data_IF_801044946110
#
_entry.id   IF_801044946110
#
_cell.length_a   1.000
_cell.length_b   1.000
_cell.length_c   1.000
_cell.angle_alpha   90.00
_cell.angle_beta   90.00
_cell.angle_gamma   90.00
#
_symmetry.space_group_name_H-M   'P 1'
#
loop_
_entity.id
_entity.type
_entity.pdbx_description
1 polymer ?
#
# COMPACT_ATOMS: atom_id res chain seq x y z
N UNK A 1 -5.67 8.00 -19.16
CA UNK A 1 -5.24 8.94 -17.65
C UNK A 1 -6.40 8.74 -17.15
N UNK A 2 -6.18 8.01 -15.91
CA UNK A 2 -7.46 7.23 -15.39
C UNK A 2 -7.48 9.10 -14.37
N UNK A 3 -8.61 8.97 -13.76
CA UNK A 3 -9.16 10.41 -12.70
C UNK A 3 -8.21 10.65 -11.33
N UNK A 4 -7.90 9.21 -11.14
CA UNK A 4 -6.87 9.60 -9.80
C UNK A 4 -5.70 9.40 -9.87
N UNK A 5 -5.12 9.52 -11.26
CA UNK A 5 -3.54 9.74 -11.63
C UNK A 5 -3.17 11.35 -11.47
N UNK A 6 -4.79 12.03 -11.90
CA UNK A 6 -4.72 13.20 -12.32
C UNK A 6 -4.55 14.27 -10.69
N UNK A 7 -5.50 13.37 -9.59
CA UNK A 7 -5.42 13.61 -8.33
C UNK A 7 -4.57 13.23 -7.47
N UNK A 8 -3.77 12.62 -7.59
CA UNK A 8 -2.46 12.38 -7.21
C UNK A 8 -1.51 13.09 -7.61
N UNK A 9 -1.33 13.79 -8.46
CA UNK A 9 -0.15 14.59 -9.16
C UNK A 9 -0.60 16.14 -8.35
N UNK A 10 -1.89 16.17 -8.53
CA UNK A 10 -2.54 17.69 -8.17
C UNK A 10 -2.11 17.45 -6.50
N UNK A 11 -2.31 16.66 -5.76
CA UNK A 11 -2.25 16.00 -4.28
C UNK A 11 -0.77 16.49 -3.78
N UNK A 12 0.13 15.54 -4.54
CA UNK A 12 1.72 15.83 -4.71
C UNK A 12 2.38 17.43 -5.02
N UNK A 13 1.84 17.99 -5.92
CA UNK A 13 2.26 19.34 -5.92
C UNK A 13 1.46 20.66 -5.02
N UNK A 14 0.91 19.96 -4.64
CA UNK A 14 0.15 21.26 -3.33
C UNK A 14 0.00 21.01 -1.59
N UNK A 15 0.58 19.77 -1.36
CA UNK A 15 0.77 19.08 -0.21
C UNK A 15 2.20 17.99 0.15
N UNK A 16 2.68 17.84 -0.54
CA UNK A 16 4.15 16.77 -0.65
C UNK A 16 5.01 17.24 0.55
N UNK A 17 5.23 18.41 1.08
CA UNK A 17 6.27 18.67 1.92
C UNK A 17 5.71 17.87 3.60
N UNK A 18 4.51 17.72 3.43
CA UNK A 18 4.13 17.35 4.50
C UNK A 18 3.34 15.72 4.98
N UNK A 19 3.14 15.02 4.32
CA UNK A 19 2.26 13.97 3.85
C UNK A 19 3.13 13.15 2.63
N UNK A 20 2.98 11.42 3.76
CA UNK A 20 3.00 10.74 2.71
C UNK A 20 2.06 9.68 1.78
N UNK A 21 2.58 9.29 0.38
CA UNK A 21 1.03 8.88 -0.20
C UNK A 21 1.81 7.52 -1.11
N UNK A 22 1.14 6.77 -0.88
CA UNK A 22 1.24 4.93 -1.96
C UNK A 22 1.58 5.38 -3.39
N UNK A 23 2.85 4.45 -3.94
CA UNK A 23 3.68 4.94 -4.92
C UNK A 23 2.48 4.69 -6.57
N UNK A 24 1.35 3.84 -6.16
CA UNK A 24 0.20 4.38 -7.56
C UNK A 24 -0.96 4.27 -6.31
N UNK A 25 -2.17 4.53 -7.17
CA UNK A 25 -3.32 4.38 -7.09
C UNK A 25 -4.56 3.93 -8.12
N UNK A 26 -5.10 2.50 -8.19
CA UNK A 26 -5.78 2.41 -8.99
C UNK A 26 -7.14 2.02 -9.07
N UNK A 27 -8.02 2.51 -9.74
CA UNK A 27 -9.76 2.78 -9.94
C UNK A 27 -10.13 1.53 -11.10
N UNK A 28 -11.10 0.39 -10.50
CA UNK A 28 -12.01 -0.78 -11.07
C UNK A 28 -13.25 -0.22 -11.16
N UNK A 29 -13.89 -1.01 -11.36
CA UNK A 29 -15.04 -0.78 -11.33
C UNK A 29 -16.00 -0.86 -9.70
N UNK A 30 -15.56 -1.88 -9.07
CA UNK A 30 -15.32 -2.53 -7.53
C UNK A 30 -14.60 -1.95 -6.61
N UNK A 31 -13.62 -1.60 -6.80
CA UNK A 31 -12.73 -1.06 -5.48
C UNK A 31 -11.51 0.07 -6.25
N UNK A 32 -11.32 0.84 -5.52
CA UNK A 32 -9.79 1.81 -5.31
C UNK A 32 -8.84 0.39 -4.76
N UNK A 33 -7.81 0.57 -5.54
CA UNK A 33 -6.63 -0.09 -4.68
C UNK A 33 -5.32 0.95 -5.31
N UNK A 34 -5.02 0.92 -3.41
CA UNK A 34 -3.98 1.66 -2.75
C UNK A 34 -3.01 0.39 -3.31
N UNK A 35 -1.61 1.23 -3.85
CA UNK A 35 -0.62 -0.24 -4.13
C UNK A 35 0.65 0.62 -3.57
N UNK A 36 1.49 0.37 -2.34
CA UNK A 36 2.98 0.53 -2.06
C UNK A 36 3.99 -0.42 -2.75
N UNK A 37 4.75 -0.12 -3.33
CA UNK A 37 5.67 -1.37 -4.06
C UNK A 37 7.44 -1.07 -3.46
N UNK A 38 7.83 -2.21 -2.89
CA UNK A 38 8.49 -2.42 -2.78
C UNK A 38 9.72 -3.22 -2.86
N UNK A 39 10.64 -2.97 -3.84
CA UNK A 39 11.67 -4.27 -4.09
C UNK A 39 12.92 -3.77 -3.39
N UNK A 40 13.18 -4.95 -2.80
CA UNK A 40 14.82 -4.80 -1.91
C UNK A 40 15.72 -6.15 -2.50
N UNK A 41 15.44 -6.63 -3.67
CA UNK A 41 16.55 -7.81 -4.28
C UNK A 41 17.15 -7.06 -5.51
N UNK A 42 17.74 -5.14 -5.32
CA UNK A 42 18.31 -4.80 -6.09
C UNK A 42 20.09 -5.11 -6.45
N UNK A 43 20.67 -5.97 -7.42
CA UNK A 43 21.38 -6.27 -7.73
C UNK A 43 22.44 -4.87 -7.51
N UNK A 44 24.07 -5.30 -6.73
CA UNK A 44 24.83 -4.28 -6.18
C UNK A 44 23.91 -3.21 -5.20
N UNK A 45 23.22 -3.50 -4.67
CA UNK A 45 22.57 -2.66 -3.51
C UNK A 45 23.99 -2.39 -2.39
N UNK A 46 23.82 -0.95 -1.94
CA UNK A 46 25.25 -0.60 -1.34
C UNK A 46 24.92 -0.91 0.11
N UNK A 47 23.56 -1.58 0.76
CA UNK A 47 23.44 -2.19 1.78
C UNK A 47 22.35 -3.56 1.64
N UNK A 48 23.12 -4.21 1.12
CA UNK A 48 22.08 -5.54 0.90
C UNK A 48 21.09 -6.06 2.29
N UNK A 49 21.44 -5.69 3.67
CA UNK A 49 21.03 -5.97 4.77
C UNK A 49 19.89 -4.90 5.45
N UNK A 50 20.01 -3.72 4.78
CA UNK A 50 19.22 -2.58 5.18
C UNK A 50 17.96 -2.73 5.65
N UNK A 51 17.29 -4.10 4.90
CA UNK A 51 15.59 -4.25 4.55
C UNK A 51 15.41 -5.30 5.67
N UNK A 52 16.39 -5.78 6.31
CA UNK A 52 16.15 -6.49 7.58
C UNK A 52 16.61 -6.17 8.54
N UNK A 53 17.53 -4.62 8.88
CA UNK A 53 17.50 -3.62 9.95
C UNK A 53 15.75 -2.86 10.04
N UNK A 54 15.35 -2.62 8.74
CA UNK A 54 14.08 -1.84 8.91
C UNK A 54 13.07 -2.54 9.38
N UNK A 55 13.01 -3.81 9.24
CA UNK A 55 11.89 -4.42 9.61
C UNK A 55 11.64 -5.29 10.92
N UNK A 56 13.24 -4.71 11.72
CA UNK A 56 13.46 -5.19 13.36
C UNK A 56 12.49 -3.73 14.10
N UNK A 57 12.41 -2.25 13.72
CA UNK A 57 11.95 -0.87 13.94
C UNK A 57 10.32 -0.97 13.87
N UNK A 58 9.31 -0.67 15.10
CA UNK A 58 8.09 -0.26 14.68
C UNK A 58 7.90 0.74 13.56
N UNK A 59 8.62 1.34 13.75
CA UNK A 59 8.85 3.00 13.14
C UNK A 59 8.78 2.57 11.40
N UNK A 60 9.37 1.32 11.05
CA UNK A 60 9.03 0.38 9.39
C UNK A 60 8.20 0.38 9.20
N UNK A 61 7.26 0.14 10.19
CA UNK A 61 5.55 -0.64 9.76
C UNK A 61 4.44 1.22 9.84
N UNK A 62 4.97 1.47 10.68
CA UNK A 62 3.91 2.85 11.02
C UNK A 62 4.66 4.12 9.83
N UNK A 63 5.87 3.92 9.34
CA UNK A 63 6.00 4.85 7.82
C UNK A 63 5.07 4.03 6.75
N UNK A 64 5.26 2.65 6.80
CA UNK A 64 4.00 2.41 5.83
C UNK A 64 2.88 2.49 5.82
N UNK A 65 2.07 1.91 7.32
CA UNK A 65 0.64 2.67 7.24
C UNK A 65 0.15 4.41 7.00
N UNK A 66 1.22 5.08 6.97
CA UNK A 66 1.20 6.25 7.33
C UNK A 66 1.43 6.47 5.70
N UNK A 67 1.36 5.90 4.54
CA UNK A 67 1.30 6.28 2.98
C UNK A 67 -0.45 6.16 2.83
N UNK A 68 -0.68 4.96 3.63
CA UNK A 68 -1.96 4.58 3.38
C UNK A 68 -2.99 5.96 3.23
N UNK A 69 -2.86 6.19 4.66
CA UNK A 69 -3.70 7.13 5.55
C UNK A 69 -3.69 9.20 4.75
N UNK A 70 -2.71 9.17 4.14
CA UNK A 70 -2.03 10.27 3.24
C UNK A 70 -3.23 10.07 2.29
N UNK A 71 -2.78 8.71 1.24
CA UNK A 71 -3.59 8.27 0.27
C UNK A 71 -5.11 8.49 0.41
N UNK A 72 -5.28 7.93 1.84
CA UNK A 72 -6.86 7.81 1.73
C UNK A 72 -7.62 8.98 2.00
N UNK A 73 -7.10 10.09 2.23
CA UNK A 73 -7.45 11.40 2.63
C UNK A 73 -8.24 11.88 1.66
N UNK A 74 -7.47 12.09 0.79
CA UNK A 74 -8.14 12.97 -0.44
C UNK A 74 -9.03 11.80 -1.51
N UNK A 75 -8.89 10.48 -1.20
CA UNK A 75 -9.89 9.43 -1.86
C UNK A 75 -10.89 9.73 -1.41
N UNK A 76 -10.91 10.17 0.04
CA UNK A 76 -12.37 10.19 0.61
C UNK A 76 -12.95 11.13 0.25
N UNK A 77 -13.02 12.28 0.23
CA UNK A 77 -12.76 13.63 -0.35
C UNK A 77 -13.88 14.06 -1.84
N UNK A 78 -13.50 12.21 -2.82
CA UNK A 78 -13.57 12.29 -4.05
C UNK A 78 -15.19 11.71 -4.15
N UNK A 79 -15.97 11.28 -2.92
CA UNK A 79 -17.07 10.14 -2.07
C UNK A 79 -17.62 9.48 -3.11
N UNK A 80 -16.79 8.43 -3.62
CA UNK A 80 -16.20 7.52 -4.26
C UNK A 80 -17.38 6.01 -3.65
N UNK A 81 -18.35 5.50 -4.17
CA UNK A 81 -18.75 4.46 -3.41
C UNK A 81 -18.43 2.76 -4.01
N UNK A 82 -17.05 2.98 -3.74
CA UNK A 82 -16.37 1.91 -3.76
C UNK A 82 -15.41 0.73 -2.59
N UNK A 83 -14.80 -0.34 -2.65
CA UNK A 83 -14.35 -0.76 -2.06
C UNK A 83 -12.81 -0.25 -1.66
N UNK A 84 -12.13 0.06 -0.40
CA UNK A 84 -10.54 0.70 -0.38
C UNK A 84 -10.09 -0.92 0.11
N UNK A 85 -8.84 -0.62 -0.88
CA UNK A 85 -7.86 -1.95 -0.76
C UNK A 85 -6.71 -1.51 -0.53
N UNK A 86 -6.32 -2.28 0.48
CA UNK A 86 -4.74 -1.70 0.58
C UNK A 86 -3.75 -3.07 0.20
N UNK A 87 -2.61 -2.73 -0.73
CA UNK A 87 -1.81 -3.69 -1.38
C UNK A 87 -0.08 -3.05 -1.27
N UNK A 88 0.38 -4.25 -0.31
CA UNK A 88 1.81 -3.87 -0.19
C UNK A 88 2.43 -4.73 -1.12
N UNK A 89 3.36 -4.25 -2.36
CA UNK A 89 3.84 -5.31 -3.04
C UNK A 89 5.21 -5.98 -2.42
N UNK A 90 6.03 -6.65 -1.83
CA UNK A 90 7.11 -6.50 -1.39
C UNK A 90 8.22 -7.82 -1.85
N UNK A 91 9.17 -7.47 -2.80
CA UNK A 91 9.65 -8.33 -3.72
C UNK A 91 11.36 -8.22 -2.41
N UNK A 92 11.43 -9.59 -2.03
CA UNK A 92 12.63 -9.54 -1.51
C UNK A 92 13.26 -11.24 -1.29
N UNK A 93 14.32 -11.36 -1.86
CA UNK A 93 15.21 -12.80 -1.60
C UNK A 93 14.97 -13.51 -0.42
N UNK A 94 14.82 -12.69 1.06
CA UNK A 94 14.38 -13.06 2.47
C UNK A 94 12.81 -12.77 2.59
N UNK A 95 12.26 -12.40 1.50
CA UNK A 95 10.79 -12.41 2.56
C UNK A 95 9.98 -13.97 1.96
N UNK A 96 10.23 -14.58 2.26
CA UNK A 96 9.47 -15.77 2.14
C UNK A 96 7.31 -15.48 2.67
N UNK A 97 7.11 -16.20 2.34
CA UNK A 97 5.89 -16.14 2.91
C UNK A 97 5.45 -15.87 4.29
N UNK A 98 5.99 -16.55 4.57
CA UNK A 98 6.77 -16.78 7.03
C UNK A 98 6.29 -14.97 7.01
N UNK A 99 7.63 -14.26 6.36
CA UNK A 99 8.30 -13.23 6.47
C UNK A 99 7.08 -12.07 6.52
N UNK A 100 6.46 -12.01 4.89
CA UNK A 100 5.55 -11.65 4.33
C UNK A 100 4.07 -11.16 5.15
N UNK A 101 3.95 -12.46 5.87
CA UNK A 101 2.79 -12.67 6.96
C UNK A 101 2.96 -12.09 8.40
N UNK A 102 4.17 -12.36 9.10
CA UNK A 102 4.85 -11.14 9.72
C UNK A 102 4.80 -9.65 9.93
N UNK A 103 5.51 -9.59 8.33
CA UNK A 103 5.17 -7.92 8.17
C UNK A 103 3.45 -7.75 7.76
N UNK A 104 3.01 -8.25 7.42
CA UNK A 104 1.45 -8.13 7.04
C UNK A 104 0.74 -7.56 8.32
N UNK A 105 1.01 -8.69 9.77
CA UNK A 105 0.19 -8.57 10.73
C UNK A 105 0.97 -7.35 11.86
N UNK A 106 2.22 -6.93 11.50
CA UNK A 106 2.43 -5.71 12.15
C UNK A 106 1.91 -4.51 11.58
N UNK A 107 1.85 -4.01 9.98
CA UNK A 107 0.87 -3.32 9.77
C UNK A 107 0.20 -3.11 9.53
N UNK A 108 -0.93 -4.55 9.93
CA UNK A 108 -2.09 -4.34 10.17
C UNK A 108 -2.49 -4.13 11.21
N UNK A 109 -1.63 -4.29 12.50
CA UNK A 109 -2.38 -3.46 13.30
C UNK A 109 -2.01 -1.93 13.75
N UNK A 110 -1.30 -1.13 12.73
CA UNK A 110 -1.31 0.46 12.25
C UNK A 110 -2.50 0.77 11.57
N UNK A 111 -3.05 0.07 11.13
CA UNK A 111 -4.20 0.40 9.85
C UNK A 111 -5.34 0.51 10.85
N UNK A 112 -6.48 1.01 10.15
CA UNK A 112 -7.79 1.21 11.18
C UNK A 112 -8.82 0.24 11.02
N UNK A 113 -8.70 -1.15 11.15
CA UNK A 113 -9.31 -2.32 11.04
C UNK A 113 -9.98 -2.34 12.34
N UNK A 114 -9.83 -2.14 13.36
CA UNK A 114 -10.90 -1.64 14.92
C UNK A 114 -11.33 -0.47 14.73
N UNK A 115 -10.69 0.43 14.39
CA UNK A 115 -11.50 2.08 14.44
C UNK A 115 -12.76 1.88 13.72
N UNK A 116 -12.95 1.43 12.20
CA UNK A 116 -13.51 0.83 11.55
C UNK A 116 -15.31 0.16 11.95
N UNK A 117 -14.41 -0.52 12.98
CA UNK A 117 -15.51 -0.90 13.75
C UNK A 117 -16.64 -0.05 14.85
N UNK A 118 -16.34 1.02 15.29
CA UNK A 118 -17.21 1.60 15.80
C UNK A 118 -18.08 2.27 15.11
N UNK A 119 -19.43 2.39 15.96
CA UNK A 119 -20.40 2.99 15.37
C UNK A 119 -20.50 4.50 14.49
N UNK A 120 -19.92 5.04 15.19
CA UNK A 120 -19.49 6.24 14.58
C UNK A 120 -18.87 6.43 13.31
N UNK A 121 -18.27 5.42 12.73
CA UNK A 121 -17.70 5.46 11.50
C UNK A 121 -18.66 4.27 10.71
N UNK A 122 -18.87 5.23 9.65
CA UNK A 122 -20.25 5.02 8.86
C UNK A 122 -19.72 4.33 7.73
N UNK A 123 -18.52 5.00 7.18
CA UNK A 123 -18.07 4.31 6.12
C UNK A 123 -16.81 3.61 6.35
N UNK A 124 -17.02 2.05 5.38
CA UNK A 124 -15.87 1.42 5.73
C UNK A 124 -14.33 1.96 4.85
N UNK A 125 -13.11 2.39 5.91
CA UNK A 125 -12.37 2.92 5.57
C UNK A 125 -11.39 1.59 4.76
N UNK A 126 -11.08 0.69 5.03
CA UNK A 126 -10.81 -0.58 4.32
C UNK A 126 -10.95 -1.73 4.09
N UNK A 127 -11.50 -2.20 3.20
CA UNK A 127 -11.94 -3.91 2.74
C UNK A 127 -11.30 -5.00 3.35
N UNK A 128 -9.59 -5.08 2.75
CA UNK A 128 -8.41 -5.39 2.96
C UNK A 128 -7.18 -5.39 2.71
N UNK A 129 -6.48 -5.50 3.43
CA UNK A 129 -4.77 -5.42 3.68
C UNK A 129 -4.27 -6.64 3.14
N UNK A 130 -3.14 -6.63 1.80
CA UNK A 130 -2.12 -7.76 1.62
C UNK A 130 -1.44 -7.22 1.32
N UNK A 131 -0.19 -8.62 1.78
CA UNK A 131 0.89 -8.42 1.01
C UNK A 131 1.37 -9.18 -0.12
N UNK A 132 1.92 -9.29 -1.38
CA UNK A 132 2.15 -10.05 -2.31
C UNK A 132 3.45 -9.66 -2.93
N UNK A 133 4.02 -10.67 -3.07
CA UNK A 133 5.36 -10.63 -4.33
C UNK A 133 4.58 -9.92 -6.24
N UNK A 134 5.52 -9.82 -6.57
CA UNK A 134 5.05 -9.62 -7.89
C UNK A 134 4.95 -10.48 -8.67
N UNK A 135 5.18 -11.75 -8.57
CA UNK A 135 4.40 -12.82 -8.95
C UNK A 135 3.17 -13.23 -8.25
N UNK A 136 2.30 -13.30 -7.27
CA UNK A 136 1.13 -13.29 -6.71
C UNK A 136 0.59 -12.50 -7.28
N UNK A 137 1.45 -10.47 -7.48
CA UNK A 137 0.28 -9.78 -7.73
C UNK A 137 -0.05 -10.21 -9.13
N UNK A 138 1.04 -10.68 -10.52
CA UNK A 138 1.01 -10.51 -11.92
C UNK A 138 -0.09 -11.67 -12.22
N UNK A 139 0.01 -12.74 -11.53
CA UNK A 139 -1.07 -14.23 -11.13
C UNK A 139 -2.08 -13.59 -10.45
N UNK A 140 -2.42 -12.73 -9.89
CA UNK A 140 -3.94 -12.66 -8.88
C UNK A 140 -4.85 -12.54 -10.40
N UNK A 141 -6.13 -13.15 -10.36
CA UNK A 141 -7.38 -12.69 -11.03
C UNK A 141 -7.88 -11.34 -11.24
N UNK A 142 -7.72 -10.74 -10.20
CA UNK A 142 -8.07 -9.08 -9.94
C UNK A 142 -6.83 -8.20 -10.31
N UNK A 143 -5.82 -8.63 -9.95
CA UNK A 143 -4.46 -7.71 -10.34
C UNK A 143 -3.67 -7.89 -11.52
N UNK A 144 -3.83 -8.96 -11.84
CA UNK A 144 -2.93 -9.58 -13.20
C UNK A 144 -3.58 -8.15 -14.15
N UNK A 145 -4.55 -7.66 -13.99
CA UNK A 145 -4.76 -6.52 -15.44
C UNK A 145 -3.84 -5.14 -15.32
N UNK A 146 -3.13 -5.22 -14.33
CA UNK A 146 -1.91 -3.70 -13.60
C UNK A 146 -0.91 -4.60 -13.41
N UNK A 147 -0.06 -5.39 -14.39
CA UNK A 147 1.17 -6.03 -14.29
C UNK A 147 2.60 -5.10 -13.98
N UNK A 148 3.30 -5.65 -13.28
CA UNK A 148 4.60 -4.77 -12.38
C UNK A 148 5.64 -5.62 -12.93
N UNK A 149 6.72 -5.19 -13.43
CA UNK A 149 7.65 -5.51 -13.98
C UNK A 149 9.03 -5.09 -13.21
N UNK A 150 9.90 -5.79 -12.58
CA UNK A 150 11.49 -5.27 -12.09
C UNK A 150 12.02 -4.23 -13.10
N UNK A 151 11.98 -3.56 -12.23
CA UNK A 151 13.25 -2.36 -13.31
C UNK A 151 14.62 -2.96 -13.18
#
# INVERSE_FOLDING_TARGET
>A
MWAIDNLNTIYNNTVASILSDVDFIVETEEDIIFIEYKNSDIAGARNPDAFKEKIKKDSHYISIAKKYYGSLLYILGCEKEKNFKFVYILECKSADTVLRKFIRNKIQLKLPFKLQKCSEIKKQLISEFNILSIDEWNTHPKYSKFPISTI
#
